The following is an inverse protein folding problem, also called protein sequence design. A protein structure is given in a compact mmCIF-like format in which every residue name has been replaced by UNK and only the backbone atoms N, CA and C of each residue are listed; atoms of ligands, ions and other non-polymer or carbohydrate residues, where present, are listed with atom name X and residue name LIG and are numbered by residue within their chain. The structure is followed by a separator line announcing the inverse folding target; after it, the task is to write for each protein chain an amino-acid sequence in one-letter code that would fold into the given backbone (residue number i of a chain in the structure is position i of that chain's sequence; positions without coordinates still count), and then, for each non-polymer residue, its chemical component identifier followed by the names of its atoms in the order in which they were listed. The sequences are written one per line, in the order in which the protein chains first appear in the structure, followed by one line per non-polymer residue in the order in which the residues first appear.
data_IF_017256617473
#
_entry.id   IF_017256617473
#
_cell.length_a   1.000
_cell.length_b   1.000
_cell.length_c   1.000
_cell.angle_alpha   90.00
_cell.angle_beta   90.00
_cell.angle_gamma   90.00
#
_symmetry.space_group_name_H-M   'P 1'
#
loop_
_entity.id
_entity.type
_entity.pdbx_description
1 polymer ?
#
# COMPACT_ATOMS: atom_id res chain seq x y z
N UNK A 1 43.44 11.78 0.33
CA UNK A 1 43.71 10.73 1.21
C UNK A 1 41.72 11.20 2.08
N UNK A 2 41.61 12.48 2.19
CA UNK A 2 40.08 13.33 2.68
C UNK A 2 39.21 12.35 1.76
N UNK A 3 39.08 12.96 0.69
CA UNK A 3 38.18 12.37 -0.76
C UNK A 3 38.37 11.10 -0.93
N UNK A 4 39.22 10.16 -0.93
CA UNK A 4 39.02 8.63 -1.12
C UNK A 4 38.03 8.28 0.21
N UNK A 5 38.18 8.47 1.02
CA UNK A 5 37.24 8.25 2.94
C UNK A 5 36.12 8.71 2.28
N UNK A 6 35.84 9.45 1.82
CA UNK A 6 34.28 10.23 1.56
C UNK A 6 33.82 9.51 0.42
N UNK A 7 34.82 8.98 -0.62
CA UNK A 7 34.52 7.89 -1.42
C UNK A 7 33.78 6.86 -1.15
N UNK A 8 34.62 6.10 -0.22
CA UNK A 8 34.26 4.88 -0.07
C UNK A 8 32.75 4.63 1.04
N UNK A 9 32.82 6.00 2.14
CA UNK A 9 31.76 6.08 2.53
C UNK A 9 30.47 6.55 1.81
N UNK A 10 30.28 6.49 0.66
CA UNK A 10 29.28 7.39 -0.26
C UNK A 10 28.58 5.96 -1.02
N UNK A 11 29.48 4.99 -1.34
CA UNK A 11 29.53 3.23 -1.73
C UNK A 11 29.27 2.86 -0.47
N UNK A 12 29.28 2.54 0.97
CA UNK A 12 28.50 2.20 2.28
C UNK A 12 27.34 2.61 2.12
N UNK A 13 27.03 3.72 1.67
CA UNK A 13 25.63 4.21 1.37
C UNK A 13 24.79 3.74 0.35
N UNK A 14 25.39 3.68 -0.32
CA UNK A 14 24.57 3.44 -2.00
C UNK A 14 24.42 1.96 -1.75
N UNK A 15 25.24 1.23 -1.15
CA UNK A 15 25.16 -0.24 -0.66
C UNK A 15 23.58 -0.60 0.65
N UNK A 16 23.33 0.71 1.33
CA UNK A 16 22.21 0.46 2.13
C UNK A 16 20.99 0.83 0.86
N UNK A 17 21.25 1.00 -0.25
CA UNK A 17 19.70 1.19 -0.85
C UNK A 17 19.39 0.17 -1.00
N UNK A 18 19.83 -1.69 -1.22
CA UNK A 18 19.57 -2.81 -1.30
C UNK A 18 18.01 -2.55 0.14
N UNK A 19 17.50 -1.89 0.73
CA UNK A 19 16.42 -1.99 1.47
C UNK A 19 15.46 -1.67 0.55
N UNK A 20 14.62 -2.33 1.13
CA UNK A 20 13.09 -2.21 -0.11
C UNK A 20 12.73 -0.88 0.55
N UNK A 21 12.34 0.06 -0.76
CA UNK A 21 11.43 1.32 -0.32
C UNK A 21 10.49 0.99 -0.15
N UNK A 22 9.15 1.56 1.20
CA UNK A 22 8.32 1.05 1.51
C UNK A 22 7.74 1.96 -0.22
N UNK A 23 7.84 2.74 -0.89
CA UNK A 23 7.01 3.09 -1.85
C UNK A 23 7.24 2.44 -3.29
N UNK A 24 8.21 1.01 -3.25
CA UNK A 24 8.20 0.98 -4.60
C UNK A 24 6.92 -0.72 -4.25
N UNK A 25 6.76 -0.50 -5.78
CA UNK A 25 5.76 -1.23 -6.17
C UNK A 25 5.95 -2.89 -6.42
N UNK A 26 5.73 -3.84 -5.92
CA UNK A 26 5.93 -4.97 -6.07
C UNK A 26 4.94 -5.81 -6.83
N UNK A 27 4.43 -5.90 -7.49
CA UNK A 27 3.29 -6.64 -8.20
C UNK A 27 3.65 -8.41 -8.02
N UNK A 28 2.39 -9.10 -7.32
CA UNK A 28 2.51 -10.49 -6.83
C UNK A 28 1.43 -11.09 -8.17
N UNK A 29 2.00 -11.72 -8.79
CA UNK A 29 1.52 -12.43 -9.83
C UNK A 29 0.29 -13.57 -9.43
N UNK A 30 0.23 -13.84 -7.95
CA UNK A 30 -1.26 -14.33 -7.95
C UNK A 30 -2.76 -13.25 -8.15
N UNK A 31 -1.96 -11.87 -7.56
CA UNK A 31 -3.14 -10.98 -8.19
C UNK A 31 -3.63 -9.96 -9.39
N UNK A 32 -4.14 -10.52 -10.25
CA UNK A 32 -4.08 -9.77 -11.45
C UNK A 32 -5.44 -8.81 -11.52
N UNK A 33 -5.57 -7.88 -10.98
CA UNK A 33 -6.55 -7.20 -10.65
C UNK A 33 -6.51 -6.72 -12.47
N UNK A 34 -7.64 -6.85 -13.34
CA UNK A 34 -8.38 -6.51 -14.25
C UNK A 34 -9.30 -4.90 -14.18
N UNK A 35 -10.30 -5.12 -13.30
CA UNK A 35 -10.97 -4.18 -13.11
C UNK A 35 -10.57 -3.86 -11.50
N UNK A 36 -10.56 -2.53 -11.54
CA UNK A 36 -10.54 -2.31 -10.24
C UNK A 36 -11.81 -0.79 -9.90
N UNK A 37 -12.70 -0.82 -8.95
CA UNK A 37 -13.64 -0.28 -8.81
C UNK A 37 -13.34 0.74 -7.32
N UNK A 38 -13.41 1.69 -7.01
CA UNK A 38 -13.78 2.83 -5.98
C UNK A 38 -14.77 3.24 -5.39
N UNK A 39 -15.48 3.02 -4.68
CA UNK A 39 -16.58 3.22 -4.10
C UNK A 39 -16.21 4.08 -3.05
N UNK A 40 -17.23 4.95 -2.47
CA UNK A 40 -17.41 5.68 -1.76
C UNK A 40 -18.43 5.63 -0.67
N UNK A 41 -18.01 5.45 0.58
CA UNK A 41 -19.20 5.34 1.89
C UNK A 41 -19.11 6.29 2.76
N UNK A 42 -20.54 6.42 3.34
CA UNK A 42 -20.41 7.21 4.41
C UNK A 42 -20.33 6.18 5.74
N UNK A 43 -20.42 5.00 5.37
CA UNK A 43 -20.48 3.51 6.86
C UNK A 43 -19.34 3.13 5.90
N UNK A 44 -17.92 3.49 6.57
CA UNK A 44 -17.04 2.36 6.01
C UNK A 44 -16.85 1.18 6.82
N UNK A 45 -17.04 1.26 8.00
CA UNK A 45 -17.25 -0.21 8.69
C UNK A 45 -17.88 -1.28 8.39
N UNK A 46 -19.14 -0.70 8.26
CA UNK A 46 -20.20 -1.70 7.43
C UNK A 46 -19.88 -1.87 5.93
N UNK A 47 -19.58 -0.73 5.08
CA UNK A 47 -19.06 -1.64 3.66
C UNK A 47 -18.06 -1.98 3.93
N UNK A 48 -17.28 -2.32 4.48
CA UNK A 48 -15.93 -2.91 4.75
C UNK A 48 -15.97 -4.70 5.34
N UNK A 49 -16.60 -4.31 5.99
CA UNK A 49 -17.23 -5.66 6.90
C UNK A 49 -16.37 -6.13 8.05
N UNK A 50 -15.37 -4.66 8.21
CA UNK A 50 -14.20 -4.62 8.96
C UNK A 50 -14.47 -4.16 10.34
N UNK A 51 -14.46 -4.30 11.80
CA UNK A 51 -14.49 -3.84 13.08
C UNK A 51 -12.92 -3.49 13.46
N UNK A 52 -12.38 -2.18 13.68
CA UNK A 52 -10.89 -2.29 14.21
C UNK A 52 -10.74 -2.78 15.36
N UNK A 53 -9.59 -2.50 15.75
CA UNK A 53 -9.13 -3.27 17.15
C UNK A 53 -9.54 -1.36 17.92
N UNK A 54 -9.54 -1.43 19.33
CA UNK A 54 -9.49 -0.34 20.24
C UNK A 54 -8.42 0.37 19.87
N UNK A 55 -8.18 1.49 19.72
CA UNK A 55 -7.06 2.80 19.71
C UNK A 55 -6.74 2.46 17.53
N UNK A 56 -7.24 1.67 17.29
CA UNK A 56 -7.00 1.98 15.75
C UNK A 56 -8.29 2.44 14.90
N UNK A 57 -7.99 3.05 13.32
CA UNK A 57 -9.13 4.33 12.66
C UNK A 57 -9.05 3.30 10.87
N UNK A 58 -10.04 2.49 11.52
CA UNK A 58 -10.25 2.46 9.94
C UNK A 58 -9.76 3.28 8.60
N UNK A 59 -9.49 3.69 7.77
CA UNK A 59 -9.06 4.76 6.69
C UNK A 59 -9.51 4.15 5.51
N UNK A 60 -9.86 2.75 4.84
CA UNK A 60 -10.31 2.25 3.75
C UNK A 60 -10.17 1.29 4.14
N UNK A 61 -10.34 0.04 2.72
CA UNK A 61 -10.28 -1.76 2.34
C UNK A 61 -10.40 -1.25 1.19
N UNK A 62 -9.89 -2.67 0.59
CA UNK A 62 -9.78 -3.14 -0.82
C UNK A 62 -10.06 -4.70 -0.53
N UNK A 63 -10.71 -4.88 -1.55
CA UNK A 63 -11.79 -6.44 -1.62
C UNK A 63 -11.26 -7.28 -3.02
N UNK A 64 -10.70 -8.34 -3.04
CA UNK A 64 -10.15 -8.96 -4.21
C UNK A 64 -11.10 -10.04 -4.64
N UNK A 65 -11.98 -9.96 -5.53
CA UNK A 65 -12.89 -11.26 -5.91
C UNK A 65 -12.52 -11.13 -7.74
N UNK A 66 -11.93 -12.43 -7.43
CA UNK A 66 -11.24 -13.15 -8.82
C UNK A 66 -9.98 -12.13 -9.52
N UNK A 67 -10.15 -11.66 -10.80
CA UNK A 67 -9.95 -10.20 -10.99
C UNK A 67 -10.58 -8.97 -10.97
N UNK A 68 -11.18 -8.72 -10.21
CA UNK A 68 -11.69 -7.79 -9.73
C UNK A 68 -11.53 -7.37 -8.39
N UNK A 69 -10.98 -5.75 -8.17
CA UNK A 69 -10.69 -5.20 -6.73
C UNK A 69 -11.58 -4.12 -6.68
N UNK A 70 -11.91 -4.41 -5.55
CA UNK A 70 -13.30 -2.94 -5.02
C UNK A 70 -12.52 -2.02 -3.55
N UNK A 71 -12.30 -0.82 -3.88
CA UNK A 71 -11.47 -0.25 -2.78
C UNK A 71 -12.50 0.64 -2.77
N UNK A 72 -12.93 0.77 -1.43
CA UNK A 72 -13.89 1.24 -0.11
C UNK A 72 -13.08 2.73 0.45
N UNK A 73 -13.57 3.61 0.27
CA UNK A 73 -12.97 4.81 1.63
C UNK A 73 -14.61 5.65 1.56
N UNK A 74 -13.86 6.51 2.90
CA UNK A 74 -14.73 7.24 2.75
C UNK A 74 -14.87 8.28 1.52
N UNK A 75 -15.81 9.19 1.62
CA UNK A 75 -16.55 10.71 0.62
C UNK A 75 -14.90 11.27 0.94
N UNK A 76 -14.58 11.56 2.08
CA UNK A 76 -12.95 12.29 2.19
C UNK A 76 -12.32 11.36 2.45
N UNK A 77 -11.22 11.01 1.63
CA UNK A 77 -10.00 10.58 1.99
C UNK A 77 -8.66 11.23 1.42
N UNK A 78 -7.86 10.11 1.64
CA UNK A 78 -6.16 10.90 1.08
C UNK A 78 -5.72 9.95 -0.59
N UNK A 79 -4.77 10.67 -0.77
CA UNK A 79 -4.26 10.31 -1.68
C UNK A 79 -3.24 8.90 -1.29
N UNK A 80 -2.69 9.35 -0.02
CA UNK A 80 -2.02 8.11 0.34
C UNK A 80 -2.70 7.41 1.20
N UNK A 81 -3.87 6.88 1.92
CA UNK A 81 -5.52 6.07 1.80
C UNK A 81 -5.29 5.25 0.75
N UNK A 82 -5.71 6.15 -0.49
CA UNK A 82 -6.47 5.12 -2.09
C UNK A 82 -4.95 4.79 -2.35
N UNK A 83 -3.94 5.19 -2.36
CA UNK A 83 -2.77 4.45 -2.80
C UNK A 83 -2.64 3.36 -2.57
N UNK A 84 -2.78 3.26 -1.06
CA UNK A 84 -2.66 1.98 -0.47
C UNK A 84 -3.28 0.59 -0.32
N UNK A 85 -4.77 1.14 -0.44
CA UNK A 85 -5.89 0.59 -0.81
C UNK A 85 -5.68 -0.31 -2.44
N UNK A 86 -5.31 0.58 -3.31
CA UNK A 86 -4.72 0.36 -4.57
C UNK A 86 -3.68 -0.75 -4.71
N UNK A 87 -2.80 -0.56 -3.74
CA UNK A 87 -1.57 -1.76 -3.87
C UNK A 87 -1.84 -2.88 -3.22
N UNK A 88 -3.01 -3.09 -2.70
CA UNK A 88 -3.70 -4.16 -2.37
C UNK A 88 -4.03 -4.80 -3.50
N UNK A 89 -4.54 -4.43 -4.38
CA UNK A 89 -5.09 -4.93 -5.45
C UNK A 89 -4.14 -6.25 -6.35
N UNK A 90 -2.93 -5.52 -6.11
CA UNK A 90 -1.84 -5.75 -7.13
C UNK A 90 -0.75 -6.89 -6.19
N UNK A 91 -0.44 -6.23 -5.05
CA UNK A 91 0.30 -6.84 -4.27
C UNK A 91 0.03 -7.85 -3.13
N UNK A 92 -1.09 -7.47 -3.27
CA UNK A 92 -2.36 -8.76 -2.29
C UNK A 92 -2.24 -8.41 -0.78
N UNK A 93 -2.32 -9.03 0.26
CA UNK A 93 -2.21 -8.54 1.91
C UNK A 93 -0.23 -7.96 2.00
N UNK A 94 0.31 -6.79 1.29
CA UNK A 94 1.53 -6.72 1.35
C UNK A 94 2.18 -5.78 3.03
N UNK A 95 1.41 -5.66 4.22
CA UNK A 95 1.96 -5.72 5.36
C UNK A 95 0.92 -6.49 6.21
N UNK A 96 1.12 -6.53 7.94
CA UNK A 96 0.46 -6.97 8.51
C UNK A 96 -1.29 -6.41 8.76
#
# INVERSE_FOLDING_TARGET
MRRLTIGVFCLLLTGCSVFRDPDVFIPNPKYKAVRVTWVLTDDLERACGITPKAGYVLLGCAKVIGDWCVIITPKETTMSTLGHELRHCFEGKWHD
#
